data_IF_058266522623
#
_entry.id   IF_058266522623
#
_cell.length_a   1.000
_cell.length_b   1.000
_cell.length_c   1.000
_cell.angle_alpha   90.00
_cell.angle_beta   90.00
_cell.angle_gamma   90.00
#
_symmetry.space_group_name_H-M   'P 1'
#
loop_
_entity.id
_entity.type
_entity.pdbx_description
1 polymer ?
#
# COMPACT_ATOMS: atom_id res chain seq x y z
N UNK A 1 -4.16 -13.72 88.96
CA UNK A 1 -4.21 -13.74 87.91
C UNK A 1 -4.72 -12.68 86.70
N UNK A 2 -3.52 -12.00 86.03
CA UNK A 2 -4.14 -11.35 84.88
C UNK A 2 -2.99 -10.31 84.12
N UNK A 3 -2.26 -11.45 83.52
CA UNK A 3 -1.20 -10.04 82.81
C UNK A 3 -0.57 -11.24 81.32
N UNK A 4 -1.83 -11.89 80.77
CA UNK A 4 -1.58 -12.73 79.64
C UNK A 4 -2.54 -12.32 78.22
N UNK A 5 -3.11 -11.15 78.39
CA UNK A 5 -3.91 -10.70 77.12
C UNK A 5 -3.56 -9.54 76.15
N UNK A 6 -2.61 -8.91 76.82
CA UNK A 6 -2.12 -7.46 76.45
C UNK A 6 -1.03 -8.12 74.84
N UNK A 7 -0.64 -8.80 74.70
CA UNK A 7 0.00 -9.07 74.15
C UNK A 7 -0.83 -9.58 72.43
N UNK A 8 -1.99 -9.82 72.70
CA UNK A 8 -2.79 -10.78 71.77
C UNK A 8 -3.53 -9.98 70.96
N UNK A 9 -4.03 -8.54 71.70
CA UNK A 9 -4.56 -7.50 71.47
C UNK A 9 -3.77 -6.38 70.18
N UNK A 10 -2.21 -6.25 70.79
CA UNK A 10 -1.27 -5.56 69.82
C UNK A 10 -1.22 -6.12 68.39
N UNK A 11 -1.40 -7.76 68.92
CA UNK A 11 -0.84 -8.55 67.36
C UNK A 11 -1.97 -8.78 66.35
N UNK A 12 -3.24 -8.44 66.80
CA UNK A 12 -4.56 -8.27 66.21
C UNK A 12 -4.58 -6.76 65.19
N UNK A 13 -3.98 -5.95 66.16
CA UNK A 13 -4.33 -4.38 65.92
C UNK A 13 -3.16 -4.30 64.53
N UNK A 14 -2.02 -4.80 64.81
CA UNK A 14 -0.82 -5.15 63.63
C UNK A 14 -1.28 -5.78 62.44
N UNK A 15 -2.19 -7.02 62.89
CA UNK A 15 -2.61 -7.94 61.90
C UNK A 15 -3.28 -7.10 61.03
N UNK A 16 -4.67 -6.33 61.52
CA UNK A 16 -5.57 -5.74 60.68
C UNK A 16 -4.87 -4.57 59.84
N UNK A 17 -4.05 -3.70 60.84
CA UNK A 17 -3.02 -2.43 59.95
C UNK A 17 -2.44 -3.12 58.59
N UNK A 18 -1.91 -4.08 58.93
CA UNK A 18 -0.83 -4.72 58.04
C UNK A 18 -2.23 -4.65 56.64
N UNK A 19 -2.67 -5.86 56.81
CA UNK A 19 -4.10 -5.91 56.20
C UNK A 19 -4.58 -4.50 55.38
N UNK A 20 -5.01 -3.81 55.92
CA UNK A 20 -5.15 -2.37 55.68
C UNK A 20 -4.41 -2.04 54.78
N UNK A 21 -3.13 -1.43 55.07
CA UNK A 21 -2.33 -1.13 53.70
C UNK A 21 -1.94 -1.49 53.01
N UNK A 22 -2.00 -3.17 53.12
CA UNK A 22 -1.47 -4.30 51.70
C UNK A 22 -3.35 -3.79 50.73
N UNK A 23 -4.48 -3.98 51.48
CA UNK A 23 -5.45 -3.99 50.46
C UNK A 23 -4.96 -1.93 50.15
N UNK A 24 -5.15 -0.97 50.75
CA UNK A 24 -4.86 0.38 50.24
C UNK A 24 -3.88 0.41 49.01
N UNK A 25 -2.45 -0.14 49.11
CA UNK A 25 -2.01 -0.39 48.79
C UNK A 25 -2.21 -1.23 46.96
N UNK A 26 -2.94 -1.83 47.34
CA UNK A 26 -3.39 -2.64 46.32
C UNK A 26 -4.89 -1.60 44.92
N UNK A 27 -5.33 -1.16 46.16
CA UNK A 27 -6.27 0.02 45.13
C UNK A 27 -5.40 0.61 44.60
N UNK A 28 -4.30 1.28 45.10
CA UNK A 28 -3.50 2.81 44.93
C UNK A 28 -3.09 1.84 43.88
N UNK A 29 -2.18 0.69 43.10
CA UNK A 29 -1.60 0.30 41.84
C UNK A 29 -2.52 0.17 41.12
N UNK A 30 -3.68 -0.88 41.41
CA UNK A 30 -4.98 -0.76 40.33
C UNK A 30 -5.23 0.15 39.96
N UNK A 31 -5.40 1.93 40.30
CA UNK A 31 -5.94 2.75 39.89
C UNK A 31 -5.22 3.77 39.49
N UNK A 32 -3.67 3.67 39.54
CA UNK A 32 -2.84 4.39 38.69
C UNK A 32 -2.42 3.56 37.81
N UNK A 33 -2.43 2.02 37.32
CA UNK A 33 -2.52 1.13 36.20
C UNK A 33 -3.80 1.52 35.24
N UNK A 34 -5.09 1.81 35.98
CA UNK A 34 -6.21 2.25 35.05
C UNK A 34 -6.29 3.11 34.98
N UNK A 35 -5.86 4.81 35.20
CA UNK A 35 -5.67 5.55 34.93
C UNK A 35 -4.90 5.84 33.99
N UNK A 36 -3.84 5.59 33.92
CA UNK A 36 -2.54 5.95 32.62
C UNK A 36 -2.82 4.69 31.46
N UNK A 37 -3.76 3.83 31.61
CA UNK A 37 -4.38 2.75 29.82
C UNK A 37 -5.70 3.71 29.89
N UNK A 38 -6.42 4.51 30.70
CA UNK A 38 -7.51 5.39 30.16
C UNK A 38 -6.66 6.68 29.39
N UNK A 39 -5.78 7.23 29.55
CA UNK A 39 -5.23 8.10 29.42
C UNK A 39 -4.98 7.76 27.92
N UNK A 40 -4.14 6.78 28.16
CA UNK A 40 -3.41 6.38 26.57
C UNK A 40 -4.31 5.62 25.43
N UNK A 41 -5.55 5.13 26.10
CA UNK A 41 -6.91 4.92 24.94
C UNK A 41 -7.59 5.84 25.02
N UNK A 42 -7.32 7.03 25.37
CA UNK A 42 -7.83 8.59 25.16
C UNK A 42 -6.80 9.19 23.86
N UNK A 43 -5.59 9.05 23.96
CA UNK A 43 -4.73 9.56 23.17
C UNK A 43 -4.58 8.84 21.74
N UNK A 44 -4.75 7.85 21.69
CA UNK A 44 -4.82 6.80 20.94
C UNK A 44 -5.96 7.37 20.05
N UNK A 45 -7.44 7.61 20.77
CA UNK A 45 -8.32 7.65 19.98
C UNK A 45 -8.44 9.33 19.49
N UNK A 46 -8.51 9.77 20.11
CA UNK A 46 -7.63 11.22 19.32
C UNK A 46 -6.70 11.25 18.14
N UNK A 47 -5.45 10.32 18.16
CA UNK A 47 -4.87 10.47 16.93
C UNK A 47 -5.29 9.84 16.24
N UNK A 48 -6.33 8.70 16.27
CA UNK A 48 -7.33 8.68 15.16
C UNK A 48 -8.22 9.60 14.69
N UNK A 49 -8.68 10.07 15.38
CA UNK A 49 -9.76 11.19 14.59
C UNK A 49 -8.84 12.15 14.14
N UNK A 50 -8.20 12.92 14.57
CA UNK A 50 -6.88 13.40 13.87
C UNK A 50 -6.43 12.92 12.49
N UNK A 51 -6.12 11.70 12.26
CA UNK A 51 -6.01 11.13 11.03
C UNK A 51 -7.31 11.54 10.13
N UNK A 52 -8.54 11.16 10.72
CA UNK A 52 -9.78 11.52 9.92
C UNK A 52 -9.99 12.50 9.17
N UNK A 53 -9.19 13.53 10.28
CA UNK A 53 -9.58 14.91 9.89
C UNK A 53 -8.48 15.59 8.92
N UNK A 54 -6.87 14.90 8.82
CA UNK A 54 -6.05 14.51 7.89
C UNK A 54 -6.24 13.85 6.40
N UNK A 55 -6.85 13.20 6.78
CA UNK A 55 -7.96 12.69 5.52
C UNK A 55 -8.79 13.21 4.80
N UNK A 56 -9.84 14.11 5.39
CA UNK A 56 -10.97 14.98 4.35
C UNK A 56 -9.90 16.23 4.21
N UNK A 57 -8.96 16.91 4.44
CA UNK A 57 -8.39 17.28 4.08
C UNK A 57 -7.64 17.28 2.90
N UNK A 58 -6.96 15.84 3.37
CA UNK A 58 -6.14 15.38 1.49
C UNK A 58 -7.23 15.29 0.40
N UNK A 59 -8.61 14.82 0.82
CA UNK A 59 -9.68 14.85 -0.08
C UNK A 59 -9.93 16.36 -0.90
N UNK A 60 -9.88 17.58 0.31
CA UNK A 60 -9.96 18.45 -0.19
C UNK A 60 -9.17 19.20 -1.54
N UNK A 61 -7.98 18.58 -1.33
CA UNK A 61 -6.29 18.91 -1.71
C UNK A 61 -6.59 18.47 -2.99
N UNK A 62 -7.15 17.01 -2.87
CA UNK A 62 -7.24 16.38 -4.50
C UNK A 62 -8.28 16.58 -5.15
N UNK A 63 -9.61 17.04 -4.21
CA UNK A 63 -10.28 17.66 -5.09
C UNK A 63 -10.52 19.13 -5.94
N UNK A 64 -9.86 20.07 -5.79
CA UNK A 64 -9.24 21.41 -5.63
C UNK A 64 -8.12 20.99 -7.01
N UNK A 65 -7.30 19.75 -7.11
CA UNK A 65 -5.84 19.88 -7.90
C UNK A 65 -6.85 19.08 -9.15
N UNK A 66 -7.77 18.08 -8.69
CA UNK A 66 -8.69 17.69 -9.96
C UNK A 66 -8.93 18.97 -10.90
N UNK A 67 -10.16 19.51 -10.30
CA UNK A 67 -10.79 20.92 -10.42
C UNK A 67 -9.77 21.57 -11.45
N UNK A 68 -8.49 22.22 -10.46
CA UNK A 68 -7.37 22.81 -11.95
C UNK A 68 -6.68 21.53 -13.09
N UNK A 69 -6.45 20.69 -12.84
CA UNK A 69 -6.76 19.77 -14.28
C UNK A 69 -7.15 18.72 -14.45
N UNK A 70 -8.54 18.86 -14.78
CA UNK A 70 -9.39 17.47 -15.19
C UNK A 70 -8.91 16.36 -15.89
N UNK A 71 -7.92 16.69 -16.84
CA UNK A 71 -7.56 15.59 -17.68
C UNK A 71 -5.82 15.01 -17.25
N UNK A 72 -5.49 15.48 -16.20
CA UNK A 72 -3.98 15.14 -16.26
C UNK A 72 -3.96 14.80 -14.36
N UNK A 73 -2.86 13.86 -14.17
CA UNK A 73 -2.58 13.76 -13.03
C UNK A 73 -1.09 13.92 -12.95
N UNK A 74 -0.27 14.65 -12.24
CA UNK A 74 1.24 15.20 -12.39
C UNK A 74 2.04 15.49 -11.31
N UNK A 75 3.27 15.07 -11.33
CA UNK A 75 4.33 15.34 -9.80
C UNK A 75 4.17 17.09 -9.37
N UNK A 76 3.95 18.09 -10.58
CA UNK A 76 3.84 19.32 -10.16
C UNK A 76 2.37 20.15 -9.71
N UNK A 77 1.66 19.01 -9.34
CA UNK A 77 0.13 19.43 -8.68
C UNK A 77 0.31 19.14 -6.98
N UNK A 78 -0.51 20.61 -6.21
CA UNK A 78 0.20 20.60 -5.07
C UNK A 78 0.07 19.59 -4.30
N UNK A 79 -0.54 18.28 -4.97
CA UNK A 79 -0.39 16.98 -3.47
C UNK A 79 0.40 16.19 -3.42
N UNK A 80 0.84 16.29 -4.61
CA UNK A 80 2.76 15.62 -4.81
C UNK A 80 3.53 16.67 -4.05
N UNK A 81 3.71 16.99 -3.06
CA UNK A 81 4.34 17.64 -1.76
C UNK A 81 5.41 16.26 -1.42
N UNK A 82 6.38 16.21 -0.85
CA UNK A 82 7.69 15.08 -0.31
C UNK A 82 6.37 14.73 1.11
N UNK A 83 6.28 15.72 1.89
CA UNK A 83 5.93 16.18 2.93
C UNK A 83 4.82 17.11 3.19
N UNK A 84 3.62 16.45 3.71
CA UNK A 84 2.46 17.55 4.02
C UNK A 84 2.02 17.90 5.35
N UNK A 85 1.89 19.10 5.67
CA UNK A 85 1.42 19.32 7.12
C UNK A 85 -0.11 19.54 7.59
N UNK A 86 -0.94 19.27 8.22
CA UNK A 86 -2.63 19.18 8.28
C UNK A 86 -2.77 19.15 9.67
N UNK A 87 -3.02 20.82 9.75
CA UNK A 87 -3.91 21.37 10.88
C UNK A 87 -5.12 20.78 11.42
N UNK A 88 -5.12 19.92 12.33
CA UNK A 88 -5.72 19.27 13.06
C UNK A 88 -6.57 19.73 14.43
N UNK A 89 -5.86 21.05 14.85
CA UNK A 89 -5.57 21.38 15.93
C UNK A 89 -5.49 20.46 17.60
N UNK A 90 -5.55 18.97 17.26
CA UNK A 90 -5.30 17.89 18.40
C UNK A 90 -3.82 17.82 18.15
N UNK A 91 -3.05 17.11 17.60
CA UNK A 91 -1.66 17.03 17.39
C UNK A 91 -0.67 17.11 16.18
N UNK A 92 0.08 17.16 15.98
CA UNK A 92 1.36 17.14 14.39
C UNK A 92 0.70 16.42 13.76
N UNK A 93 0.28 16.23 12.79
CA UNK A 93 -0.25 15.55 11.65
C UNK A 93 0.83 15.98 10.58
N UNK A 94 1.33 14.71 9.95
CA UNK A 94 2.33 14.78 8.69
C UNK A 94 1.84 13.77 7.82
N UNK A 95 2.00 14.37 6.66
CA UNK A 95 1.55 13.01 5.65
C UNK A 95 2.07 13.39 4.38
N UNK A 96 2.33 12.27 3.09
CA UNK A 96 2.10 12.41 2.09
C UNK A 96 0.81 11.84 1.03
N UNK A 97 0.69 12.56 -0.18
CA UNK A 97 -0.49 11.84 -1.14
C UNK A 97 0.54 11.60 -2.05
N UNK A 98 0.19 9.82 -2.81
CA UNK A 98 0.83 9.33 -3.66
C UNK A 98 0.06 8.58 -4.90
N UNK A 99 0.23 9.05 -6.12
CA UNK A 99 -0.74 8.50 -7.02
C UNK A 99 -0.69 7.14 -7.37
N UNK A 100 -1.84 6.50 -6.52
CA UNK A 100 -1.56 5.18 -6.58
C UNK A 100 -1.99 4.11 -7.97
N UNK A 101 -1.91 5.07 -9.35
CA UNK A 101 -1.48 4.21 -10.50
C UNK A 101 -0.42 4.38 -11.20
N UNK A 102 0.38 4.70 -10.40
CA UNK A 102 2.07 4.54 -11.11
C UNK A 102 2.81 3.45 -10.98
N UNK A 103 2.31 2.51 -11.03
CA UNK A 103 2.34 1.22 -11.30
C UNK A 103 1.79 0.07 -11.33
N UNK A 104 1.72 -1.88 -11.57
CA UNK A 104 1.23 -2.45 -11.91
C UNK A 104 0.13 -2.99 -11.30
N UNK A 105 -0.83 -3.02 -11.70
CA UNK A 105 -2.43 -3.21 -10.74
C UNK A 105 -1.97 -4.66 -10.94
N UNK A 106 -1.83 -5.42 -10.03
CA UNK A 106 -1.93 -7.14 -9.75
C UNK A 106 -3.17 -7.54 -10.06
N UNK A 107 -3.94 -7.03 -9.85
CA UNK A 107 -5.28 -7.22 -10.01
C UNK A 107 -5.63 -7.52 -11.77
N UNK A 108 -5.26 -6.85 -12.63
CA UNK A 108 -5.13 -6.33 -13.96
C UNK A 108 -4.40 -7.76 -14.74
N UNK A 109 -4.04 -8.74 -13.76
CA UNK A 109 -3.28 -9.81 -14.48
C UNK A 109 -3.49 -10.61 -15.77
N UNK A 110 -4.82 -10.87 -15.27
CA UNK A 110 -5.38 -11.77 -16.63
C UNK A 110 -6.01 -10.56 -17.52
N UNK A 111 -6.36 -9.39 -17.67
CA UNK A 111 -6.79 -8.35 -18.64
C UNK A 111 -6.12 -7.82 -19.78
N UNK A 112 -6.90 -7.73 -20.95
CA UNK A 112 -5.88 -7.60 -22.08
C UNK A 112 -5.75 -8.35 -23.41
N UNK A 113 -5.03 -7.75 -24.56
CA UNK A 113 -5.12 -8.75 -25.52
C UNK A 113 -4.72 -10.24 -25.06
N UNK A 114 -4.96 -11.29 -25.85
CA UNK A 114 -4.47 -12.28 -25.64
C UNK A 114 -3.09 -12.65 -26.63
N UNK A 115 -2.17 -13.37 -26.54
CA UNK A 115 -1.49 -13.41 -27.40
C UNK A 115 -2.05 -15.14 -28.28
N UNK A 116 -0.93 -15.75 -29.24
CA UNK A 116 -1.62 -17.18 -29.63
C UNK A 116 -0.89 -18.74 -28.28
N UNK A 117 -0.69 -17.87 -27.53
CA UNK A 117 -0.52 -19.08 -26.45
C UNK A 117 -1.61 -18.61 -25.28
N UNK A 118 -2.44 -17.88 -25.54
CA UNK A 118 -3.49 -17.95 -24.46
C UNK A 118 -3.05 -16.56 -23.64
N UNK A 119 -2.13 -16.44 -23.33
CA UNK A 119 -1.81 -15.01 -22.39
C UNK A 119 -2.16 -13.96 -22.34
N UNK A 120 -2.54 -13.14 -21.40
CA UNK A 120 -3.31 -11.58 -21.52
C UNK A 120 -1.61 -10.84 -21.93
N UNK A 121 -2.55 -9.79 -22.25
CA UNK A 121 -1.07 -8.52 -22.40
C UNK A 121 -0.44 -8.07 -21.30
N UNK A 122 -1.44 -8.34 -20.07
CA UNK A 122 -0.89 -7.83 -18.61
C UNK A 122 -0.26 -8.94 -18.21
N UNK A 123 -0.45 -10.05 -17.98
CA UNK A 123 0.57 -10.97 -17.52
C UNK A 123 1.99 -10.74 -18.66
N UNK A 124 2.12 -10.89 -19.97
CA UNK A 124 3.17 -10.43 -20.65
C UNK A 124 3.85 -9.34 -19.32
N UNK A 125 3.07 -8.03 -19.34
CA UNK A 125 3.70 -6.98 -18.94
C UNK A 125 4.61 -7.37 -17.55
N UNK A 126 3.79 -8.19 -16.84
CA UNK A 126 4.46 -8.57 -15.54
C UNK A 126 5.50 -9.37 -15.66
N UNK A 127 5.69 -10.63 -16.42
CA UNK A 127 6.63 -11.57 -16.83
C UNK A 127 7.81 -10.47 -17.60
N UNK A 128 7.85 -9.60 -17.90
CA UNK A 128 8.92 -8.67 -18.83
C UNK A 128 9.53 -7.66 -17.53
N UNK A 129 8.38 -7.37 -16.70
CA UNK A 129 8.98 -7.04 -15.18
C UNK A 129 9.66 -7.72 -14.62
N UNK A 130 9.43 -8.36 -14.46
CA UNK A 130 10.12 -9.76 -13.60
C UNK A 130 11.24 -9.87 -14.06
N UNK A 131 11.68 -10.14 -15.40
CA UNK A 131 13.03 -10.21 -16.40
C UNK A 131 13.53 -9.11 -15.90
N UNK A 132 13.26 -7.40 -16.48
CA UNK A 132 14.12 -6.62 -15.98
C UNK A 132 14.14 -6.41 -14.73
N UNK A 133 13.66 -6.90 -13.81
CA UNK A 133 14.23 -7.33 -12.36
C UNK A 133 15.14 -8.41 -12.36
N UNK A 134 15.64 -8.72 -13.24
CA UNK A 134 16.68 -9.92 -13.23
C UNK A 134 16.26 -11.04 -12.70
N UNK A 135 14.50 -11.08 -12.50
CA UNK A 135 14.22 -12.87 -12.14
C UNK A 135 14.64 -13.45 -13.53
N UNK A 136 15.09 -15.10 -13.03
CA UNK A 136 15.18 -15.88 -13.83
C UNK A 136 13.90 -15.61 -14.82
N UNK A 137 14.30 -16.49 -16.53
CA UNK A 137 12.99 -16.65 -17.31
C UNK A 137 12.32 -17.76 -17.07
N UNK A 138 12.12 -18.74 -16.63
CA UNK A 138 11.49 -19.76 -16.09
C UNK A 138 11.11 -18.90 -14.33
N UNK A 139 12.02 -18.78 -13.85
CA UNK A 139 10.83 -18.38 -12.43
C UNK A 139 9.98 -16.93 -12.69
N UNK A 140 10.28 -16.33 -13.84
CA UNK A 140 9.36 -14.84 -14.06
C UNK A 140 8.07 -16.12 -14.70
N UNK A 141 8.43 -16.60 -15.83
CA UNK A 141 7.22 -17.48 -16.40
C UNK A 141 6.19 -18.03 -15.27
N UNK A 142 6.53 -18.91 -14.06
CA UNK A 142 5.82 -20.04 -13.31
C UNK A 142 5.01 -18.88 -12.38
N UNK A 143 5.85 -17.65 -11.83
CA UNK A 143 5.71 -16.45 -11.09
C UNK A 143 4.75 -16.28 -11.54
N UNK A 144 4.22 -15.45 -12.72
CA UNK A 144 3.44 -14.93 -13.73
C UNK A 144 2.00 -15.96 -13.68
N UNK A 145 2.29 -17.01 -14.26
CA UNK A 145 1.32 -18.03 -13.90
C UNK A 145 0.33 -18.20 -13.15
N UNK A 146 1.38 -18.19 -11.66
CA UNK A 146 0.74 -18.81 -10.21
C UNK A 146 -0.21 -17.48 -9.68
N UNK A 147 0.39 -16.29 -9.89
CA UNK A 147 -0.33 -14.69 -10.23
C UNK A 147 -1.71 -14.78 -11.10
N UNK A 148 -1.65 -15.38 -11.90
CA UNK A 148 -2.88 -15.20 -12.72
C UNK A 148 -4.10 -16.38 -12.15
N UNK A 149 -3.68 -17.54 -12.09
CA UNK A 149 -4.22 -18.53 -11.10
C UNK A 149 -4.82 -17.87 -9.58
N UNK A 150 -3.97 -17.48 -9.05
CA UNK A 150 -4.19 -16.42 -7.44
C UNK A 150 -5.66 -15.91 -7.82
N UNK A 151 -5.67 -15.25 -8.92
CA UNK A 151 -6.86 -13.93 -9.13
C UNK A 151 -8.23 -14.69 -9.97
N UNK A 152 -7.92 -15.34 -10.79
CA UNK A 152 -9.23 -15.70 -11.79
C UNK A 152 -10.18 -17.08 -10.85
N UNK A 153 -10.80 -17.41 -11.22
CA UNK A 153 -12.13 -17.77 -10.21
C UNK A 153 -12.47 -19.09 -10.61
N UNK A 154 -11.51 -19.87 -11.23
CA UNK A 154 -11.84 -21.29 -11.78
C UNK A 154 -10.36 -21.88 -11.05
N UNK A 155 -10.88 -23.44 -10.80
CA UNK A 155 -9.58 -24.07 -10.07
C UNK A 155 -8.56 -24.63 -11.22
N UNK A 156 -8.51 -24.68 -12.46
CA UNK A 156 -7.97 -24.69 -13.36
C UNK A 156 -6.56 -24.47 -13.74
N UNK A 157 -5.65 -24.96 -13.39
CA UNK A 157 -4.48 -24.15 -13.37
C UNK A 157 -4.05 -23.84 -14.94
N UNK A 158 -3.63 -22.97 -14.74
CA UNK A 158 -2.78 -22.26 -16.23
C UNK A 158 -1.31 -23.14 -16.27
N UNK A 159 -0.61 -23.24 -17.56
CA UNK A 159 0.61 -23.51 -17.82
C UNK A 159 1.73 -22.84 -16.78
N UNK A 160 2.11 -24.34 -16.14
CA UNK A 160 3.52 -23.46 -14.84
C UNK A 160 2.29 -22.43 -13.75
N UNK A 161 1.26 -22.55 -13.92
CA UNK A 161 0.32 -21.94 -12.60
C UNK A 161 -0.02 -22.88 -11.29
N UNK A 162 -0.18 -22.61 -10.12
CA UNK A 162 -0.33 -22.87 -9.15
C UNK A 162 -2.23 -22.73 -8.66
N UNK A 163 -2.85 -23.60 -8.13
CA UNK A 163 -4.04 -23.96 -7.88
C UNK A 163 -4.23 -24.37 -5.99
N UNK A 164 -5.27 -24.52 -5.83
CA UNK A 164 -5.55 -25.37 -3.94
C UNK A 164 -4.73 -26.67 -3.97
N UNK A 165 -4.29 -27.47 -4.96
CA UNK A 165 -3.65 -28.73 -5.14
C UNK A 165 -2.20 -28.58 -4.81
N UNK A 166 -1.28 -27.16 -5.35
CA UNK A 166 -0.04 -26.53 -4.64
C UNK A 166 -0.15 -25.83 -3.42
N UNK A 167 -0.87 -25.33 -3.45
CA UNK A 167 -1.36 -24.17 -2.01
C UNK A 167 -1.80 -24.90 -0.69
N UNK A 168 -2.29 -26.04 -1.16
CA UNK A 168 -2.28 -27.13 -0.04
C UNK A 168 -0.79 -27.82 0.27
N UNK A 169 -0.32 -28.06 -0.59
CA UNK A 169 1.23 -28.67 -0.44
C UNK A 169 2.09 -27.63 0.84
N UNK A 170 1.67 -26.62 0.80
CA UNK A 170 2.66 -25.74 1.31
C UNK A 170 2.94 -25.52 2.69
N UNK A 171 3.24 -25.28 3.88
CA UNK A 171 3.80 -25.07 5.22
C UNK A 171 3.70 -23.45 5.58
N UNK A 172 2.44 -22.87 6.54
CA UNK A 172 1.47 -23.82 6.60
C UNK A 172 0.66 -23.98 5.03
N UNK A 173 -0.09 -24.98 5.25
CA UNK A 173 -0.78 -24.97 4.28
C UNK A 173 -1.86 -24.26 3.93
N UNK A 174 -2.52 -23.92 2.80
CA UNK A 174 -3.75 -22.70 2.23
C UNK A 174 -4.46 -22.84 0.93
N UNK A 175 -5.40 -22.29 0.42
CA UNK A 175 -5.80 -22.56 -0.47
C UNK A 175 -5.75 -21.14 -1.62
N UNK A 176 -5.82 -21.18 -2.99
CA UNK A 176 -5.94 -20.11 -3.43
C UNK A 176 -6.68 -19.10 -3.36
N UNK A 177 -6.64 -17.36 -3.62
CA UNK A 177 -7.79 -16.89 -3.09
C UNK A 177 -8.71 -17.11 -4.26
N UNK A 178 -8.65 -17.03 -4.94
CA UNK A 178 -9.84 -17.40 -6.28
C UNK A 178 -10.70 -16.12 -6.42
N UNK A 179 -10.08 -14.83 -6.20
CA UNK A 179 -10.22 -13.86 -6.21
C UNK A 179 -9.53 -12.29 -6.32
N UNK A 180 -9.90 -11.06 -6.84
CA UNK A 180 -8.91 -10.15 -6.87
C UNK A 180 -8.62 -9.73 -5.84
N UNK A 181 -6.93 -9.67 -5.72
CA UNK A 181 -6.42 -8.75 -4.18
C UNK A 181 -7.22 -8.28 -3.80
N UNK A 182 -7.07 -8.10 -2.20
CA UNK A 182 -7.22 -7.09 -1.31
C UNK A 182 -6.13 -6.30 -0.73
N UNK A 183 -4.95 -6.92 -0.68
CA UNK A 183 -3.87 -5.89 -0.09
C UNK A 183 -2.46 -6.59 -1.28
N UNK A 184 -1.69 -5.92 -1.12
CA UNK A 184 -0.37 -6.23 -1.55
C UNK A 184 0.40 -6.99 -1.24
N UNK A 185 0.36 -7.34 0.21
CA UNK A 185 1.01 -8.43 0.78
C UNK A 185 0.56 -9.75 0.60
N UNK A 186 -0.82 -10.08 0.01
CA UNK A 186 -1.00 -11.51 -0.54
C UNK A 186 -0.03 -11.93 -1.51
N UNK A 187 0.47 -11.08 -2.30
CA UNK A 187 1.72 -11.46 -3.52
C UNK A 187 3.15 -12.40 -2.44
N UNK A 188 2.85 -12.23 -1.09
CA UNK A 188 4.23 -13.02 -0.36
C UNK A 188 3.59 -14.85 -0.22
N UNK A 189 2.61 -14.91 -0.47
CA UNK A 189 1.63 -16.09 -0.76
C UNK A 189 1.74 -16.91 -1.84
N UNK A 190 2.06 -16.28 -3.02
CA UNK A 190 1.95 -16.57 -4.39
C UNK A 190 3.29 -17.42 -4.35
N UNK A 191 2.93 -18.85 -5.02
CA UNK A 191 4.34 -19.54 -5.24
C UNK A 191 5.14 -19.14 -6.13
N UNK A 192 6.76 -19.06 -5.58
CA UNK A 192 7.66 -18.80 -6.73
C UNK A 192 7.88 -17.26 -5.76
N UNK A 193 7.32 -16.46 -4.54
CA UNK A 193 7.57 -14.97 -3.89
C UNK A 193 8.37 -15.45 -3.19
N UNK A 194 9.60 -15.03 -2.91
CA UNK A 194 10.60 -15.14 -1.28
C UNK A 194 10.55 -13.85 -1.07
N UNK A 195 10.99 -13.59 -0.01
CA UNK A 195 11.20 -12.21 0.55
C UNK A 195 11.81 -11.36 -0.07
N UNK A 196 12.87 -11.87 -0.62
CA UNK A 196 13.24 -11.04 -1.16
C UNK A 196 13.01 -10.15 -2.73
N UNK A 197 12.45 -11.28 -3.00
CA UNK A 197 11.16 -11.36 -4.82
C UNK A 197 10.45 -10.12 -4.46
N UNK A 198 9.91 -10.38 -3.17
CA UNK A 198 8.73 -9.65 -3.22
C UNK A 198 9.18 -7.96 -2.23
N UNK A 199 10.24 -7.86 -2.15
CA UNK A 199 10.94 -6.63 -1.67
C UNK A 199 11.15 -5.24 -3.14
N UNK A 200 11.76 -6.65 -3.85
CA UNK A 200 12.09 -6.16 -5.30
C UNK A 200 10.86 -5.60 -5.89
N UNK A 201 9.80 -5.99 -5.97
CA UNK A 201 8.25 -5.85 -6.41
C UNK A 201 7.71 -4.96 -6.14
N UNK A 202 7.88 -4.30 -4.76
CA UNK A 202 6.57 -3.75 -3.74
C UNK A 202 6.86 -2.22 -4.67
N UNK A 203 8.15 -1.82 -5.19
CA UNK A 203 8.17 -0.02 -5.81
C UNK A 203 7.34 -0.47 -6.86
N UNK A 204 7.15 -1.50 -7.76
CA UNK A 204 6.48 -1.63 -9.34
C UNK A 204 5.22 -2.20 -9.05
N UNK A 205 4.09 -2.28 -7.89
CA UNK A 205 3.51 -3.13 -8.46
C UNK A 205 2.24 -2.85 -7.04
N UNK A 206 0.88 -2.60 -7.39
CA UNK A 206 -0.14 -2.31 -6.16
C UNK A 206 -1.11 -3.27 -6.57
N UNK A 207 -2.61 -3.02 -5.63
CA UNK A 207 -3.40 -3.48 -5.85
C UNK A 207 -4.64 -2.41 -5.82
N UNK A 208 -5.38 -2.19 -6.70
CA UNK A 208 -6.52 -1.55 -7.17
C UNK A 208 -7.86 -2.33 -7.39
N UNK A 209 -9.12 -2.03 -6.64
CA UNK A 209 -10.19 -2.65 -6.65
C UNK A 209 -10.81 -2.73 -8.19
N UNK A 210 -9.73 -2.57 -9.21
CA UNK A 210 -10.17 -2.72 -10.22
C UNK A 210 -9.76 -3.85 -10.74
N UNK A 211 -10.25 -4.42 -11.96
CA UNK A 211 -9.29 -5.38 -13.56
C UNK A 211 -8.41 -4.75 -13.78
N UNK A 212 -8.75 -3.18 -14.56
CA UNK A 212 -8.13 -2.45 -15.18
C UNK A 212 -6.79 -2.07 -14.90
N UNK A 213 -5.77 -2.32 -16.24
CA UNK A 213 -4.34 -1.48 -16.38
C UNK A 213 -4.06 -0.43 -16.53
N UNK A 214 -4.30 0.68 -16.16
CA UNK A 214 -4.23 2.03 -16.63
C UNK A 214 -2.84 2.90 -15.71
N UNK A 215 -1.65 2.39 -16.16
CA UNK A 215 -0.46 3.06 -15.64
C UNK A 215 -0.19 4.80 -16.19
N UNK A 216 0.07 5.61 -14.55
CA UNK A 216 -0.21 6.91 -15.14
C UNK A 216 1.51 7.43 -15.51
N UNK A 217 1.98 7.25 -16.30
CA UNK A 217 3.28 8.29 -16.83
C UNK A 217 3.57 9.02 -16.39
N UNK A 218 2.81 10.04 -15.96
CA UNK A 218 3.13 11.51 -15.70
C UNK A 218 3.22 11.66 -13.92
N UNK A 219 3.34 10.25 -13.45
CA UNK A 219 3.61 10.17 -12.19
C UNK A 219 5.13 8.75 -11.84
N UNK A 220 5.01 8.28 -12.56
CA UNK A 220 6.32 7.18 -12.69
C UNK A 220 7.68 7.98 -11.88
N UNK A 221 7.79 7.15 -11.35
CA UNK A 221 9.39 7.88 -10.63
C UNK A 221 10.62 6.93 -11.72
N UNK A 222 12.21 7.59 -11.52
CA UNK A 222 13.16 7.35 -12.51
C UNK A 222 13.47 5.73 -11.99
N UNK A 223 13.09 4.99 -10.30
CA UNK A 223 13.26 4.48 -10.08
C UNK A 223 12.37 3.19 -10.21
N UNK A 224 11.36 3.68 -11.43
CA UNK A 224 10.43 2.60 -12.40
C UNK A 224 10.32 2.61 -13.41
N UNK A 225 11.84 2.65 -14.01
CA UNK A 225 11.95 2.80 -14.87
C UNK A 225 12.02 1.24 -15.57
N UNK A 226 11.82 0.07 -14.84
CA UNK A 226 11.89 -1.11 -15.53
C UNK A 226 10.27 -1.46 -15.34
N UNK A 227 9.58 -1.11 -14.45
CA UNK A 227 7.80 -1.08 -15.21
C UNK A 227 8.01 -0.11 -16.27
N UNK A 228 8.23 0.45 -16.56
CA UNK A 228 8.37 1.98 -18.01
C UNK A 228 8.36 0.97 -19.41
N UNK A 229 9.67 0.19 -19.16
CA UNK A 229 9.86 -0.66 -20.12
C UNK A 229 9.32 -1.74 -20.30
N UNK A 230 9.11 -2.78 -18.99
CA UNK A 230 7.45 -3.86 -19.72
C UNK A 230 6.53 -3.50 -19.88
N UNK A 231 5.85 -2.28 -20.10
CA UNK A 231 4.93 -1.70 -21.07
C UNK A 231 4.94 -2.16 -22.04
N UNK A 232 6.00 -1.52 -22.55
CA UNK A 232 6.47 -1.93 -23.83
C UNK A 232 6.84 -3.60 -24.52
N UNK A 233 6.44 -4.15 -23.40
CA UNK A 233 7.45 -5.63 -23.45
C UNK A 233 8.61 -5.74 -24.13
N UNK A 234 9.42 -4.77 -23.79
CA UNK A 234 11.26 -4.39 -23.52
C UNK A 234 11.78 -4.90 -22.89
N UNK A 235 13.05 -5.20 -23.07
CA UNK A 235 14.07 -4.84 -21.90
C UNK A 235 14.51 -3.65 -21.16
N UNK A 236 14.68 -3.35 -19.97
CA UNK A 236 15.62 -2.24 -19.97
C UNK A 236 15.86 -1.32 -20.89
N UNK A 237 16.18 -1.02 -21.66
CA UNK A 237 17.97 -0.10 -22.54
C UNK A 237 17.47 0.81 -21.60
N UNK A 238 18.48 1.34 -20.41
CA UNK A 238 18.60 2.23 -19.48
C UNK A 238 18.67 3.39 -19.88
N UNK A 239 19.02 3.83 -21.51
CA UNK A 239 19.59 4.53 -21.78
C UNK A 239 18.00 5.29 -22.33
N UNK A 240 17.23 4.68 -22.63
CA UNK A 240 16.43 5.80 -23.60
C UNK A 240 15.07 6.09 -22.59
N UNK A 241 14.49 4.69 -22.03
CA UNK A 241 13.59 4.54 -20.86
C UNK A 241 14.09 6.09 -19.59
N UNK A 242 15.45 5.80 -19.02
CA UNK A 242 15.45 6.86 -18.41
C UNK A 242 15.69 8.17 -18.92
N UNK A 243 16.29 8.46 -20.23
CA UNK A 243 16.38 9.89 -21.13
C UNK A 243 14.45 10.16 -21.19
N UNK A 244 13.62 9.07 -21.50
CA UNK A 244 12.04 9.57 -21.48
C UNK A 244 11.37 10.21 -19.81
N UNK A 245 11.88 8.93 -19.49
CA UNK A 245 11.50 10.33 -17.77
C UNK A 245 11.84 11.59 -17.42
N UNK A 246 13.13 11.82 -17.91
CA UNK A 246 14.19 12.77 -17.38
C UNK A 246 13.87 13.98 -18.58
N UNK A 247 13.11 13.58 -19.60
CA UNK A 247 12.68 14.91 -20.11
C UNK A 247 11.21 14.78 -20.61
N UNK A 248 10.62 14.19 -19.24
CA UNK A 248 8.84 14.23 -18.69
C UNK A 248 8.58 16.06 -18.67
N UNK A 249 8.18 16.48 -19.52
CA UNK A 249 7.41 18.28 -19.01
C UNK A 249 7.17 18.38 -17.42
N UNK A 250 7.25 19.49 -16.93
CA UNK A 250 7.42 19.85 -15.61
C UNK A 250 5.45 19.41 -15.34
N UNK A 251 4.61 19.77 -16.55
CA UNK A 251 3.34 19.53 -15.94
C UNK A 251 2.74 17.93 -16.57
N UNK A 252 3.60 16.90 -17.06
CA UNK A 252 3.49 15.85 -17.36
C UNK A 252 2.75 16.22 -18.83
N UNK A 253 3.10 14.91 -19.53
CA UNK A 253 2.50 14.98 -21.12
C UNK A 253 0.90 15.16 -20.80
N UNK A 254 0.40 15.62 -21.98
CA UNK A 254 -1.01 16.15 -22.65
C UNK A 254 -2.18 14.82 -22.28
N UNK A 255 -1.24 13.93 -23.16
CA UNK A 255 -2.14 12.77 -23.58
C UNK A 255 -1.20 11.55 -23.64
N UNK A 256 -2.12 10.20 -23.44
CA UNK A 256 -1.58 8.89 -24.24
C UNK A 256 -0.38 9.06 -25.39
N UNK A 257 -0.89 9.58 -26.37
CA UNK A 257 -0.70 10.25 -27.92
C UNK A 257 0.52 11.27 -27.81
N UNK A 258 0.62 12.19 -26.98
CA UNK A 258 2.00 13.20 -27.02
C UNK A 258 2.87 12.35 -26.19
N UNK A 259 2.83 11.13 -25.51
CA UNK A 259 3.86 10.43 -24.52
C UNK A 259 4.23 9.80 -25.82
N UNK A 260 3.54 8.89 -26.52
CA UNK A 260 3.87 8.20 -27.91
C UNK A 260 4.77 8.51 -28.60
N UNK A 261 4.74 9.87 -28.90
CA UNK A 261 4.90 10.21 -29.62
C UNK A 261 6.57 10.82 -29.48
N UNK A 262 6.90 10.94 -28.46
CA UNK A 262 8.17 11.11 -27.94
C UNK A 262 9.38 10.60 -28.68
N UNK A 263 10.74 10.77 -29.16
CA UNK A 263 11.31 11.08 -30.07
C UNK A 263 11.98 8.92 -29.73
N UNK A 264 12.31 9.13 -28.21
CA UNK A 264 12.61 7.79 -27.79
C UNK A 264 12.09 6.82 -28.02
N UNK A 265 11.01 6.72 -27.85
CA UNK A 265 9.85 5.57 -28.53
C UNK A 265 9.58 5.42 -30.10
N UNK A 266 10.53 5.93 -30.85
CA UNK A 266 10.56 5.58 -32.17
C UNK A 266 11.32 4.52 -32.70
N UNK A 267 10.48 3.54 -33.50
CA UNK A 267 11.17 2.05 -33.68
C UNK A 267 10.59 1.20 -32.80
N UNK A 268 9.50 1.41 -31.69
CA UNK A 268 9.03 0.27 -30.51
C UNK A 268 7.98 0.31 -30.93
N UNK A 269 7.49 -0.59 -30.85
CA UNK A 269 5.50 -1.40 -31.09
C UNK A 269 5.24 -0.69 -29.69
N UNK A 270 4.20 0.25 -30.27
CA UNK A 270 3.52 0.65 -29.09
C UNK A 270 2.47 0.25 -29.05
N UNK A 271 1.71 -0.42 -30.61
CA UNK A 271 0.54 -0.09 -30.17
C UNK A 271 -0.37 -0.80 -29.73
N UNK A 272 0.17 -2.12 -28.38
CA UNK A 272 -0.50 -2.64 -27.77
C UNK A 272 -0.68 -1.69 -26.16
N UNK A 273 0.51 -1.42 -26.19
CA UNK A 273 0.28 -0.45 -24.93
C UNK A 273 -0.28 0.71 -24.73
N UNK A 274 -1.43 1.28 -25.91
CA UNK A 274 -1.86 2.37 -25.66
C UNK A 274 -3.05 2.16 -24.50
N UNK A 275 -3.50 0.86 -24.47
CA UNK A 275 -4.50 0.35 -23.48
C UNK A 275 -4.34 0.84 -22.05
N UNK A 276 -2.86 0.54 -21.87
CA UNK A 276 -2.52 0.46 -20.46
C UNK A 276 -2.05 1.15 -20.00
N UNK A 277 -1.80 2.70 -20.67
CA UNK A 277 -0.94 3.83 -20.91
C UNK A 277 -2.39 5.05 -19.85
N UNK A 278 -2.07 5.45 -18.79
CA UNK A 278 -2.96 7.02 -18.36
C UNK A 278 -1.94 8.07 -18.36
N UNK A 279 -2.65 9.29 -18.29
CA UNK A 279 -2.01 10.57 -18.09
C UNK A 279 -2.68 11.18 -17.21
N UNK A 280 -3.58 10.66 -16.20
CA UNK A 280 -4.83 11.20 -15.31
C UNK A 280 -4.91 10.09 -14.61
N UNK A 281 -5.10 9.86 -13.02
CA UNK A 281 -5.46 8.60 -11.81
C UNK A 281 -7.07 9.32 -11.33
N UNK A 282 -7.33 8.30 -11.04
CA UNK A 282 -8.57 8.03 -10.14
C UNK A 282 -8.16 7.52 -8.79
N UNK A 283 -7.38 6.70 -8.47
CA UNK A 283 -6.65 6.21 -7.21
C UNK A 283 -5.52 7.36 -6.53
N UNK A 284 -5.34 7.42 -5.03
CA UNK A 284 -4.85 7.84 -4.39
C UNK A 284 -3.94 7.10 -3.32
N UNK A 285 -2.89 7.08 -2.91
CA UNK A 285 -2.87 6.51 -1.67
C UNK A 285 -1.95 7.63 -0.34
N UNK A 286 -3.37 7.77 1.02
CA UNK A 286 -2.90 8.86 1.50
C UNK A 286 -2.08 8.57 3.01
N UNK A 287 -0.64 8.47 2.93
CA UNK A 287 -0.08 7.76 4.20
C UNK A 287 -0.12 9.34 5.32
N UNK A 288 -0.70 9.00 6.45
CA UNK A 288 -0.66 10.00 7.47
C UNK A 288 -0.02 9.01 8.54
N UNK A 289 0.99 10.65 9.17
CA UNK A 289 1.83 10.25 10.79
C UNK A 289 0.92 11.05 11.27
N UNK A 290 0.48 10.41 12.82
CA UNK A 290 -0.15 11.44 13.58
C UNK A 290 0.92 11.36 15.40
N UNK A 291 1.51 12.42 15.63
CA UNK A 291 2.00 12.29 16.58
C UNK A 291 1.44 13.05 17.68
N UNK A 292 0.55 12.34 18.85
CA UNK A 292 0.00 12.90 20.18
C UNK A 292 0.85 12.38 20.82
N UNK A 293 1.66 13.45 22.09
CA UNK A 293 2.63 13.51 23.19
C UNK A 293 3.40 12.36 22.67
N UNK A 294 3.14 11.07 23.47
CA UNK A 294 4.92 9.87 22.92
C UNK A 294 4.12 8.77 22.37
N UNK A 295 2.51 8.92 21.86
CA UNK A 295 2.29 7.73 20.75
C UNK A 295 2.52 8.40 19.46
N UNK A 296 3.16 7.85 18.68
CA UNK A 296 2.93 7.28 16.85
C UNK A 296 1.63 6.82 16.54
N UNK A 297 0.94 7.37 15.70
CA UNK A 297 -0.46 6.62 15.01
C UNK A 297 0.09 6.84 13.23
N UNK A 298 0.16 5.84 12.83
CA UNK A 298 -0.04 5.75 11.21
C UNK A 298 -1.02 5.02 10.67
N UNK A 299 -1.28 5.94 9.29
CA UNK A 299 -2.71 5.11 8.75
C UNK A 299 -2.40 5.26 6.83
N UNK A 300 -2.22 4.12 6.38
CA UNK A 300 -2.50 4.29 5.23
C UNK A 300 -4.07 4.11 4.26
N UNK A 301 -4.39 5.40 3.72
CA UNK A 301 -6.01 5.26 3.31
C UNK A 301 -5.66 5.05 1.31
N UNK A 302 -6.73 4.25 1.02
CA UNK A 302 -7.00 4.56 -0.22
C UNK A 302 -7.77 4.97 -0.59
N UNK A 303 -7.97 6.23 -1.73
CA UNK A 303 -9.08 7.32 -1.92
C UNK A 303 -9.14 6.68 -3.92
N UNK A 304 -10.48 6.84 -3.82
CA UNK A 304 -11.04 6.51 -5.26
C UNK A 304 -11.60 8.09 -5.76
N UNK A 305 -11.42 8.25 -6.93
CA UNK A 305 -12.24 9.39 -7.29
C UNK A 305 -13.52 8.59 -8.65
N UNK A 306 -14.88 8.56 -7.37
CA UNK A 306 -16.01 8.23 -8.15
C UNK A 306 -17.28 9.50 -7.68
N UNK A 307 -18.10 9.40 -9.12
CA UNK A 307 -19.03 10.27 -8.38
C UNK A 307 -19.01 11.89 -8.10
N UNK A 308 -18.03 12.58 -8.98
CA UNK A 308 -17.45 13.38 -9.39
C UNK A 308 -16.42 14.65 -7.50
N UNK A 309 -16.42 13.16 -6.94
CA UNK A 309 -15.60 13.33 -5.41
C UNK A 309 -14.82 12.27 -5.17
N UNK A 310 -13.22 12.62 -4.46
CA UNK A 310 -12.78 11.77 -3.83
C UNK A 310 -13.47 10.98 -2.14
N UNK A 311 -13.43 9.47 -2.14
CA UNK A 311 -13.55 9.07 -1.43
C UNK A 311 -12.84 7.93 -0.70
N UNK A 312 -12.75 7.78 0.58
CA UNK A 312 -11.52 6.69 1.22
C UNK A 312 -12.94 5.52 0.65
N UNK A 313 -11.95 4.11 -0.09
CA UNK A 313 -12.17 2.94 -0.11
C UNK A 313 -11.61 2.06 0.65
N UNK A 314 -10.40 1.93 1.24
CA UNK A 314 -9.50 1.06 2.31
C UNK A 314 -9.16 2.25 3.30
N UNK A 315 -8.75 1.60 4.50
CA UNK A 315 -7.49 1.86 5.66
C UNK A 315 -7.09 1.26 5.67
N UNK A 316 -5.88 1.29 6.28
CA UNK A 316 -4.87 0.39 7.14
C UNK A 316 -4.32 1.10 8.05
N UNK A 317 -3.97 0.28 9.49
CA UNK A 317 -3.49 0.79 10.56
C UNK A 317 -2.23 0.09 10.99
N UNK A 318 -1.10 0.88 11.93
CA UNK A 318 -0.31 -0.44 12.29
C UNK A 318 0.88 0.04 11.66
N UNK A 319 0.60 0.33 10.17
CA UNK A 319 1.80 0.43 9.45
C UNK A 319 3.44 1.09 9.88
N UNK A 320 4.10 0.13 10.16
CA UNK A 320 5.42 0.88 10.14
C UNK A 320 6.31 1.54 9.39
N UNK A 321 5.89 2.48 8.69
CA UNK A 321 5.81 3.59 7.72
C UNK A 321 7.67 3.46 7.53
N UNK A 322 8.01 2.21 7.14
CA UNK A 322 9.61 2.44 6.30
C UNK A 322 9.71 3.64 5.42
N UNK A 323 9.95 4.73 5.44
CA UNK A 323 10.24 5.59 4.82
C UNK A 323 10.92 4.89 3.81
N UNK A 324 9.89 4.80 2.59
CA UNK A 324 10.80 3.76 1.23
C UNK A 324 11.42 5.50 0.73
N UNK A 325 12.61 5.58 0.80
CA UNK A 325 13.55 6.57 0.09
C UNK A 325 13.28 6.98 -1.63
#
# INVERSE_FOLDING_TARGET
MKSREQGVALLVVLLILSLMVTIAAAIAERNGRTFWRTVAQLDQLQAKWDGYAAEEMAIQILQRSRQASPRKTHLAQNWAQPELQFETGGGDVRGRIVDAQACFNLNAINYGAVDLAGVPYAARIFQQLLINLQVDIIQARQVTAALRDWIDRDDEPVKEGAEDEVYMGMEPPYLAASQPMQDVSELRLIRGIDVRLYRKLLPYVCVLPTSDLSVNVNTLLDSQAPLLAALFLTKPNSLLVTKLLLRRPRTGWDSVAAFLDSPQLKGIDTSTAISVLAVSSNYFLVRLHVRSGEHLFSQQTLMQWREERFRSIQRQYGLTVREVP
#
